data_IF_696988519738
#
_entry.id   IF_696988519738
#
_cell.length_a   1.000
_cell.length_b   1.000
_cell.length_c   1.000
_cell.angle_alpha   90.00
_cell.angle_beta   90.00
_cell.angle_gamma   90.00
#
_symmetry.space_group_name_H-M   'P 1'
#
loop_
_entity.id
_entity.type
_entity.pdbx_description
1 polymer ?
#
# COMPACT_ATOMS: atom_id res chain seq x y z
N UNK A 1 -28.60 64.17 -22.40
CA UNK A 1 -27.62 63.13 -22.93
C UNK A 1 -26.43 62.02 -22.06
N UNK A 2 -25.85 62.85 -21.06
CA UNK A 2 -25.25 61.92 -19.98
C UNK A 2 -25.89 60.22 -19.47
N UNK A 3 -26.87 59.79 -19.11
CA UNK A 3 -28.11 59.21 -18.53
C UNK A 3 -27.75 58.04 -19.74
N UNK A 4 -27.48 58.24 -20.72
CA UNK A 4 -27.35 56.92 -21.98
C UNK A 4 -25.99 56.51 -22.13
N UNK A 5 -25.25 57.38 -22.07
CA UNK A 5 -23.68 57.17 -21.81
C UNK A 5 -23.16 56.19 -20.51
N UNK A 6 -23.53 56.46 -19.33
CA UNK A 6 -23.28 55.68 -18.10
C UNK A 6 -23.72 53.89 -18.84
N UNK A 7 -25.21 53.88 -18.95
CA UNK A 7 -25.93 52.76 -19.76
C UNK A 7 -24.94 51.77 -20.24
N UNK A 8 -24.35 52.51 -21.79
CA UNK A 8 -23.68 51.95 -22.91
C UNK A 8 -22.43 51.55 -22.41
N UNK A 9 -21.76 52.38 -21.29
CA UNK A 9 -20.43 52.09 -20.46
C UNK A 9 -20.68 50.92 -20.02
N UNK A 10 -21.45 50.70 -19.09
CA UNK A 10 -21.75 49.70 -18.12
C UNK A 10 -21.87 48.30 -18.70
N UNK A 11 -22.92 48.74 -19.92
CA UNK A 11 -22.89 47.04 -20.80
C UNK A 11 -22.07 46.56 -21.54
N UNK A 12 -21.28 47.52 -21.85
CA UNK A 12 -19.74 47.45 -22.27
C UNK A 12 -19.06 46.79 -21.39
N UNK A 13 -18.33 46.75 -19.97
CA UNK A 13 -17.78 46.68 -18.95
C UNK A 13 -18.49 45.27 -18.78
N UNK A 14 -19.86 44.85 -18.50
CA UNK A 14 -20.55 43.94 -18.54
C UNK A 14 -19.98 42.70 -19.05
N UNK A 15 -20.07 43.05 -20.84
CA UNK A 15 -19.78 42.11 -21.74
C UNK A 15 -18.03 42.02 -21.94
N UNK A 16 -17.30 42.78 -21.62
CA UNK A 16 -16.08 42.34 -21.36
C UNK A 16 -15.75 41.24 -20.64
N UNK A 17 -16.40 41.93 -19.04
CA UNK A 17 -15.91 41.14 -18.07
C UNK A 17 -16.67 39.64 -18.59
N UNK A 18 -17.99 39.38 -18.94
CA UNK A 18 -18.18 38.25 -19.18
C UNK A 18 -17.60 37.40 -20.12
N UNK A 19 -17.13 38.66 -21.03
CA UNK A 19 -15.79 37.33 -22.17
C UNK A 19 -14.77 37.34 -21.71
N UNK A 20 -13.98 37.92 -20.69
CA UNK A 20 -12.96 37.63 -20.00
C UNK A 20 -13.02 36.37 -19.01
N UNK A 21 -14.29 36.08 -18.16
CA UNK A 21 -14.47 35.03 -17.43
C UNK A 21 -14.76 33.89 -18.34
N UNK A 22 -15.30 33.98 -19.69
CA UNK A 22 -15.73 32.52 -20.51
C UNK A 22 -14.16 32.36 -20.75
N UNK A 23 -13.04 33.00 -21.10
CA UNK A 23 -12.23 33.16 -21.49
C UNK A 23 -10.95 32.34 -20.81
N UNK A 24 -11.30 33.17 -19.08
CA UNK A 24 -10.68 32.09 -18.42
C UNK A 24 -10.75 30.64 -17.64
N UNK A 25 -11.96 30.32 -18.22
CA UNK A 25 -12.83 29.21 -18.05
C UNK A 25 -12.82 28.24 -19.14
N UNK A 26 -12.47 28.91 -20.53
CA UNK A 26 -11.85 27.70 -21.59
C UNK A 26 -10.49 27.32 -21.54
N UNK A 27 -9.53 28.61 -20.57
CA UNK A 27 -8.13 28.05 -20.21
C UNK A 27 -7.92 27.16 -19.64
N UNK A 28 -8.51 27.35 -17.97
CA UNK A 28 -8.68 26.22 -17.60
C UNK A 28 -9.08 25.00 -17.80
N UNK A 29 -9.91 24.53 -18.54
CA UNK A 29 -10.60 23.44 -19.12
C UNK A 29 -9.06 23.21 -20.10
N UNK A 30 -8.86 23.74 -20.79
CA UNK A 30 -7.71 23.55 -21.87
C UNK A 30 -7.01 23.04 -21.01
N UNK A 31 -6.05 23.32 -20.25
CA UNK A 31 -5.05 23.01 -18.90
C UNK A 31 -5.34 21.67 -18.21
N UNK A 32 -6.68 21.71 -17.85
CA UNK A 32 -7.06 20.57 -17.05
C UNK A 32 -7.02 19.26 -18.01
N UNK A 33 -7.70 19.38 -19.47
CA UNK A 33 -7.29 18.53 -20.12
C UNK A 33 -5.91 17.87 -20.66
N UNK A 34 -5.19 18.73 -21.06
CA UNK A 34 -3.43 18.48 -20.95
C UNK A 34 -3.18 17.55 -19.76
N UNK A 35 -3.19 18.29 -18.25
CA UNK A 35 -3.03 17.34 -17.08
C UNK A 35 -3.09 16.07 -16.90
N UNK A 36 -4.43 16.27 -17.46
CA UNK A 36 -5.60 14.61 -17.41
C UNK A 36 -4.47 13.10 -19.11
N UNK A 37 -4.80 14.02 -19.85
CA UNK A 37 -3.97 13.18 -21.16
C UNK A 37 -2.58 12.81 -20.58
N UNK A 38 -2.04 13.84 -19.67
CA UNK A 38 -0.14 13.46 -19.93
C UNK A 38 -0.66 12.61 -18.18
N UNK A 39 -1.26 12.73 -17.75
CA UNK A 39 -1.75 11.47 -16.30
C UNK A 39 -1.90 10.30 -16.64
N UNK A 40 -2.97 10.01 -17.82
CA UNK A 40 -3.32 8.42 -18.56
C UNK A 40 -2.26 8.18 -19.25
N UNK A 41 -1.52 8.77 -20.20
CA UNK A 41 -0.46 8.41 -20.58
C UNK A 41 0.98 8.18 -20.38
N UNK A 42 1.20 9.29 -19.29
CA UNK A 42 2.15 8.85 -18.26
C UNK A 42 2.18 7.48 -17.21
N UNK A 43 0.85 7.01 -16.84
CA UNK A 43 0.66 5.72 -16.16
C UNK A 43 0.54 4.73 -17.10
N UNK A 44 -0.36 4.69 -18.53
CA UNK A 44 -0.16 3.35 -19.51
C UNK A 44 1.68 2.71 -19.77
N UNK A 45 2.02 4.46 -19.77
CA UNK A 45 3.82 4.11 -20.28
C UNK A 45 4.24 3.07 -19.07
N UNK A 46 4.01 3.94 -17.82
CA UNK A 46 4.89 3.86 -16.66
C UNK A 46 4.70 2.92 -15.31
N UNK A 47 3.77 2.85 -14.70
CA UNK A 47 2.93 1.93 -14.21
C UNK A 47 3.11 0.26 -14.01
N UNK A 48 3.64 0.19 -13.45
CA UNK A 48 4.02 -1.62 -12.99
C UNK A 48 3.61 -2.69 -13.92
N UNK A 49 1.76 -2.38 -12.93
CA UNK A 49 1.07 -3.46 -13.07
C UNK A 49 0.00 -3.37 -14.45
N UNK A 50 0.12 -2.06 -14.94
CA UNK A 50 -0.76 -1.84 -16.19
C UNK A 50 -0.48 -2.66 -17.25
N UNK A 51 0.28 -3.75 -17.89
CA UNK A 51 0.15 -4.78 -18.54
C UNK A 51 -0.56 -5.61 -17.95
N UNK A 52 -0.49 -6.08 -16.89
CA UNK A 52 -1.33 -7.59 -16.39
C UNK A 52 -2.64 -6.88 -16.20
N UNK A 53 -2.55 -5.84 -15.91
CA UNK A 53 -4.44 -5.04 -15.44
C UNK A 53 -4.88 -5.36 -16.72
N UNK A 54 -4.38 -4.71 -18.03
CA UNK A 54 -4.93 -4.90 -19.52
C UNK A 54 -5.06 -6.74 -19.80
N UNK A 55 -4.21 -7.00 -19.65
CA UNK A 55 -4.50 -8.44 -19.81
C UNK A 55 -5.36 -9.27 -19.14
N UNK A 56 -5.49 -9.10 -18.06
CA UNK A 56 -6.68 -9.42 -16.92
C UNK A 56 -8.30 -9.19 -17.61
N UNK A 57 -8.30 -8.14 -18.56
CA UNK A 57 -9.86 -8.24 -19.15
C UNK A 57 -10.05 -6.68 -18.73
N UNK A 58 -9.50 -5.95 -17.92
CA UNK A 58 -9.68 -4.60 -17.54
C UNK A 58 -9.85 -3.25 -18.72
N UNK A 59 -9.35 -3.65 -19.70
CA UNK A 59 -9.34 -2.57 -21.15
C UNK A 59 -10.65 -1.91 -21.20
N UNK A 60 -11.41 -2.84 -21.25
CA UNK A 60 -13.20 -1.90 -21.71
C UNK A 60 -13.36 -1.49 -20.59
N UNK A 61 -13.37 -1.72 -19.31
CA UNK A 61 -13.53 -0.49 -17.87
C UNK A 61 -13.06 0.20 -17.81
N UNK A 62 -11.38 0.64 -18.14
CA UNK A 62 -10.27 1.56 -18.61
C UNK A 62 -10.87 2.49 -19.20
N UNK A 63 -11.08 2.08 -20.52
CA UNK A 63 -11.45 2.79 -21.34
C UNK A 63 -12.70 3.62 -20.88
N UNK A 64 -13.37 2.92 -20.73
CA UNK A 64 -14.77 3.54 -20.08
C UNK A 64 -14.47 4.77 -19.14
N UNK A 65 -14.02 4.45 -18.31
CA UNK A 65 -13.46 5.55 -17.08
C UNK A 65 -12.82 6.49 -17.60
N UNK A 66 -11.97 6.51 -19.11
CA UNK A 66 -11.04 7.16 -19.20
C UNK A 66 -11.64 8.33 -20.10
N UNK A 67 -12.79 7.87 -20.58
CA UNK A 67 -13.35 8.59 -21.53
C UNK A 67 -14.67 9.39 -21.08
N UNK A 68 -15.33 8.81 -19.96
CA UNK A 68 -16.24 9.68 -18.45
C UNK A 68 -15.48 11.04 -18.20
N UNK A 69 -14.37 10.46 -17.80
CA UNK A 69 -13.56 11.62 -17.04
C UNK A 69 -13.08 12.64 -17.92
N UNK A 70 -12.90 12.40 -19.05
CA UNK A 70 -12.19 13.21 -20.08
C UNK A 70 -13.65 14.33 -20.79
N UNK A 71 -14.58 13.14 -20.67
CA UNK A 71 -15.58 14.05 -21.22
C UNK A 71 -16.32 14.88 -19.96
N UNK A 72 -15.90 14.94 -18.75
CA UNK A 72 -16.47 15.54 -17.50
C UNK A 72 -15.88 17.02 -17.67
N UNK A 73 -14.31 16.88 -17.71
CA UNK A 73 -13.38 17.93 -17.90
C UNK A 73 -13.77 18.53 -19.09
N UNK A 74 -13.91 17.84 -19.92
CA UNK A 74 -14.39 18.92 -21.14
C UNK A 74 -15.65 19.61 -20.83
N UNK A 75 -16.30 19.19 -20.45
CA UNK A 75 -17.66 19.81 -20.40
C UNK A 75 -17.94 20.98 -18.81
N UNK A 76 -16.08 21.41 -17.70
CA UNK A 76 -16.00 22.09 -16.69
C UNK A 76 -16.45 21.47 -15.69
N UNK A 77 -17.26 20.09 -15.76
CA UNK A 77 -17.91 19.61 -14.33
C UNK A 77 -16.73 19.40 -13.83
N UNK A 78 -15.88 19.03 -13.87
CA UNK A 78 -14.55 18.63 -13.00
C UNK A 78 -13.39 19.55 -13.41
N UNK A 79 -12.60 19.58 -12.31
CA UNK A 79 -11.12 20.48 -12.34
C UNK A 79 -10.22 18.35 -12.23
N UNK A 80 -9.21 19.49 -12.71
CA UNK A 80 -8.20 18.04 -12.13
C UNK A 80 -7.60 17.65 -11.50
N UNK A 81 -7.69 18.35 -9.80
CA UNK A 81 -7.79 17.25 -8.78
C UNK A 81 -8.63 16.55 -8.62
N UNK A 82 -9.92 16.76 -9.08
CA UNK A 82 -10.93 16.13 -8.83
C UNK A 82 -10.91 14.71 -9.89
N UNK A 83 -10.60 14.44 -11.15
CA UNK A 83 -10.28 14.04 -12.04
C UNK A 83 -9.06 12.82 -11.55
N UNK A 84 -7.87 13.64 -11.33
CA UNK A 84 -6.27 12.90 -10.42
C UNK A 84 -6.74 11.78 -9.08
N UNK A 85 -7.83 12.58 -8.82
CA UNK A 85 -8.08 11.58 -7.56
C UNK A 85 -9.34 10.08 -8.03
N UNK A 86 -10.16 10.64 -8.50
CA UNK A 86 -11.00 9.48 -8.94
C UNK A 86 -10.40 8.53 -9.76
N UNK A 87 -9.40 9.07 -10.82
CA UNK A 87 -8.52 7.77 -11.75
C UNK A 87 -7.56 7.35 -11.09
N UNK A 88 -7.21 7.40 -10.03
CA UNK A 88 -6.03 7.01 -8.90
C UNK A 88 -7.00 6.29 -8.22
N UNK A 89 -8.29 6.81 -7.67
CA UNK A 89 -8.94 5.59 -7.14
C UNK A 89 -9.68 4.66 -7.43
N UNK A 90 -9.90 4.81 -8.97
CA UNK A 90 -10.28 3.67 -9.31
C UNK A 90 -9.11 2.44 -9.98
N UNK A 91 -7.96 2.77 -9.70
CA UNK A 91 -6.61 1.46 -9.69
C UNK A 91 -6.78 0.88 -7.97
N UNK A 92 -7.04 1.98 -6.93
CA UNK A 92 -6.99 1.41 -5.56
C UNK A 92 -7.82 0.78 -5.28
N UNK A 93 -9.31 0.92 -6.05
CA UNK A 93 -10.29 0.36 -5.37
C UNK A 93 -10.26 -1.67 -6.30
N UNK A 94 -9.64 -1.40 -7.38
CA UNK A 94 -9.59 -3.07 -8.00
C UNK A 94 -8.12 -3.79 -7.98
N UNK A 95 -7.28 -2.93 -7.96
CA UNK A 95 -5.92 -3.03 -7.80
C UNK A 95 -5.11 -3.13 -6.65
N UNK A 96 -4.32 -2.54 -6.66
CA UNK A 96 -3.28 -2.04 -5.52
C UNK A 96 -3.58 -0.77 -4.97
N UNK A 97 -3.46 -0.58 -3.68
CA UNK A 97 -3.44 1.33 -3.30
C UNK A 97 -2.18 1.94 -3.15
N UNK A 98 -1.09 1.34 -3.67
CA UNK A 98 0.23 2.29 -4.28
C UNK A 98 0.20 3.20 -4.71
N UNK A 99 -0.66 3.10 -6.17
CA UNK A 99 -0.58 4.30 -7.05
C UNK A 99 -1.92 5.28 -6.29
N UNK A 100 -0.95 6.63 -5.75
CA UNK A 100 -1.69 7.28 -5.27
C UNK A 100 -1.64 8.80 -5.54
N UNK A 101 -2.12 9.93 -5.41
CA UNK A 101 -2.21 11.62 -5.31
C UNK A 101 -1.50 12.10 -4.29
N UNK A 102 -1.01 13.10 -4.14
CA UNK A 102 -0.35 13.77 -2.87
C UNK A 102 -1.67 13.36 -1.44
N UNK A 103 -1.45 12.95 -0.64
CA UNK A 103 -2.58 12.57 0.51
C UNK A 103 -3.34 13.51 0.72
N UNK A 104 -2.54 14.80 1.26
CA UNK A 104 -3.82 16.11 1.49
C UNK A 104 -4.50 16.08 0.47
N UNK A 105 -4.08 16.64 -0.81
CA UNK A 105 -5.09 16.36 -2.22
C UNK A 105 -6.21 15.37 -2.12
N UNK A 106 -5.96 13.88 -1.92
CA UNK A 106 -6.87 13.12 -1.66
C UNK A 106 -7.71 13.32 -1.13
N UNK A 107 -7.22 13.44 0.25
CA UNK A 107 -7.77 13.85 1.96
C UNK A 107 -9.44 14.82 1.82
N UNK A 108 -8.91 16.00 0.68
CA UNK A 108 -9.73 17.01 0.33
C UNK A 108 -11.06 16.71 -0.22
N UNK A 109 -10.16 15.73 -1.66
CA UNK A 109 -11.68 15.89 -2.40
C UNK A 109 -12.39 14.20 -1.46
N UNK A 110 -11.54 13.54 -0.89
CA UNK A 110 -12.67 11.90 -0.04
C UNK A 110 -13.20 12.44 1.07
N UNK A 111 -13.08 13.59 2.07
CA UNK A 111 -13.01 13.88 3.15
C UNK A 111 -14.79 13.16 3.74
N UNK A 112 -15.22 12.54 3.09
CA UNK A 112 -16.30 11.80 3.51
C UNK A 112 -16.67 10.45 3.33
N UNK A 113 -15.48 9.90 3.32
CA UNK A 113 -15.62 8.40 3.93
C UNK A 113 -15.53 8.15 5.35
N UNK A 114 -16.49 8.80 6.39
CA UNK A 114 -16.30 8.93 7.35
C UNK A 114 -17.23 7.35 7.80
N UNK A 115 -16.10 6.16 7.69
CA UNK A 115 -16.52 5.03 8.53
C UNK A 115 -16.03 5.51 10.27
N UNK A 116 -16.78 5.14 10.94
CA UNK A 116 -16.20 5.80 12.56
C UNK A 116 -14.83 5.19 13.06
N UNK A 117 -14.67 3.85 12.19
CA UNK A 117 -13.50 3.58 12.48
C UNK A 117 -12.16 4.03 11.92
N UNK A 118 -12.14 4.88 11.09
CA UNK A 118 -11.52 5.97 9.83
C UNK A 118 -11.02 6.50 11.00
N UNK A 119 -12.07 7.58 11.91
CA UNK A 119 -11.41 8.20 12.42
C UNK A 119 -10.41 7.86 13.37
N UNK A 120 -10.74 6.96 14.13
CA UNK A 120 -9.74 6.60 15.01
C UNK A 120 -8.01 6.46 14.48
N UNK A 121 -8.24 5.39 13.54
CA UNK A 121 -7.02 5.43 12.51
C UNK A 121 -6.12 6.84 12.16
N UNK A 122 -7.07 7.81 11.89
CA UNK A 122 -6.17 9.03 11.31
C UNK A 122 -5.34 9.25 12.90
N UNK A 123 -6.14 9.08 14.15
CA UNK A 123 -5.50 9.81 15.23
C UNK A 123 -4.39 8.70 16.35
N UNK A 124 -3.92 7.63 15.34
CA UNK A 124 -3.21 6.75 15.79
C UNK A 124 -1.53 7.60 15.84
N UNK A 125 -1.02 7.63 17.12
CA UNK A 125 0.85 7.48 16.54
C UNK A 125 1.42 6.64 17.69
N UNK A 126 1.33 5.45 17.12
CA UNK A 126 1.89 4.18 17.85
C UNK A 126 3.18 4.36 17.85
N UNK A 127 3.68 3.96 19.03
CA UNK A 127 5.34 3.95 19.25
C UNK A 127 5.69 2.70 19.29
N UNK A 128 7.17 2.43 18.84
CA UNK A 128 7.75 1.12 19.11
C UNK A 128 7.57 0.49 20.49
N UNK A 129 7.59 -1.24 20.53
CA UNK A 129 7.56 -1.62 22.15
C UNK A 129 7.94 -2.59 21.72
N UNK A 130 8.71 -3.24 22.50
CA UNK A 130 9.45 -4.56 23.13
C UNK A 130 9.25 -4.83 24.28
N UNK A 131 8.07 -5.65 24.98
CA UNK A 131 8.06 -6.09 26.04
C UNK A 131 7.29 -7.42 26.13
N UNK A 132 7.50 -7.62 27.49
CA UNK A 132 7.02 -8.76 28.19
C UNK A 132 5.36 -8.71 28.66
N UNK A 133 4.49 -9.29 27.76
CA UNK A 133 3.51 -9.20 28.12
C UNK A 133 2.65 -9.85 29.52
N UNK A 134 3.39 -11.13 29.57
CA UNK A 134 2.78 -12.11 30.76
C UNK A 134 4.17 -13.01 30.42
N UNK A 135 3.89 -14.34 31.81
CA UNK A 135 4.78 -15.14 31.49
C UNK A 135 5.00 -15.98 30.40
N UNK A 136 4.54 -16.36 29.33
CA UNK A 136 4.48 -16.76 28.22
C UNK A 136 4.96 -16.29 27.06
N UNK A 137 4.17 -14.91 26.98
CA UNK A 137 3.57 -13.69 26.04
C UNK A 137 4.76 -12.56 25.82
N UNK A 138 5.23 -12.10 24.60
CA UNK A 138 6.21 -11.24 24.36
C UNK A 138 5.09 -10.14 23.48
N UNK A 139 5.59 -8.77 23.59
CA UNK A 139 5.29 -8.09 22.36
C UNK A 139 6.22 -7.47 21.64
N UNK A 140 6.29 -7.34 20.17
CA UNK A 140 6.66 -6.47 19.59
C UNK A 140 6.13 -5.33 18.36
N UNK A 141 6.04 -4.25 19.34
CA UNK A 141 4.93 -3.41 18.38
C UNK A 141 5.99 -2.01 17.10
N UNK A 142 5.96 -2.71 16.03
CA UNK A 142 6.61 -1.77 14.59
C UNK A 142 5.29 -1.39 14.07
N UNK A 143 5.57 -0.09 14.53
CA UNK A 143 4.64 0.90 13.88
C UNK A 143 4.98 1.54 12.64
N UNK A 144 6.64 1.28 11.76
CA UNK A 144 6.66 1.35 10.48
C UNK A 144 7.88 0.68 10.68
N UNK A 145 8.15 0.34 9.26
CA UNK A 145 9.29 0.41 8.39
C UNK A 145 10.06 1.27 7.37
N UNK A 146 9.78 2.15 7.70
CA UNK A 146 10.88 3.62 7.45
C UNK A 146 12.49 3.59 7.99
N UNK A 147 12.32 2.86 9.09
CA UNK A 147 14.05 2.53 9.26
C UNK A 147 14.28 4.15 10.41
N UNK A 148 13.61 4.73 10.84
CA UNK A 148 13.93 5.77 11.65
C UNK A 148 13.08 5.29 13.10
N UNK A 149 11.76 5.14 13.30
CA UNK A 149 11.11 4.37 14.46
C UNK A 149 10.26 2.99 14.23
N UNK A 150 10.72 2.47 14.82
CA UNK A 150 12.28 1.64 15.11
C UNK A 150 13.35 1.51 13.71
N UNK A 151 14.51 1.66 13.88
CA UNK A 151 15.79 1.20 13.39
C UNK A 151 15.95 -0.38 13.19
N UNK A 152 16.70 -1.29 12.43
CA UNK A 152 16.60 -2.41 12.00
C UNK A 152 17.34 -3.19 12.77
N UNK A 153 18.50 -2.41 13.69
CA UNK A 153 19.09 -2.49 14.63
C UNK A 153 18.10 -2.61 16.03
N UNK A 154 17.76 -1.88 16.36
CA UNK A 154 16.24 -1.63 17.30
C UNK A 154 16.05 -2.74 17.09
N UNK A 155 14.91 -3.61 16.02
CA UNK A 155 14.18 -4.56 15.97
C UNK A 155 14.93 -6.15 16.17
N UNK A 156 16.42 -6.10 15.50
CA UNK A 156 16.78 -6.98 15.91
C UNK A 156 17.41 -7.07 17.69
N UNK A 157 17.71 -6.24 18.20
CA UNK A 157 17.74 -6.35 19.52
C UNK A 157 16.93 -6.61 20.54
N UNK A 158 15.23 -6.01 20.19
CA UNK A 158 14.04 -7.05 20.11
C UNK A 158 13.82 -8.15 20.01
N UNK A 159 14.70 -9.22 19.01
CA UNK A 159 14.26 -10.63 18.52
C UNK A 159 15.03 -11.11 19.64
N UNK A 160 16.78 -10.57 19.78
CA UNK A 160 17.26 -11.13 20.46
C UNK A 160 16.73 -11.14 22.17
N UNK A 161 16.46 -10.02 22.40
CA UNK A 161 15.63 -10.12 24.06
C UNK A 161 14.57 -10.96 24.08
N UNK A 162 13.51 -11.31 23.16
CA UNK A 162 12.47 -11.85 22.89
C UNK A 162 13.22 -13.51 22.93
N UNK A 163 14.27 -14.17 22.14
CA UNK A 163 14.86 -15.46 22.66
C UNK A 163 15.03 -15.58 24.05
N UNK A 164 16.03 -14.48 24.27
CA UNK A 164 16.31 -14.84 25.19
C UNK A 164 15.29 -14.43 26.88
N UNK A 165 14.24 -14.25 26.37
CA UNK A 165 13.17 -14.30 27.48
C UNK A 165 12.92 -15.46 27.79
N UNK A 166 12.68 -16.22 27.31
CA UNK A 166 12.24 -17.62 27.69
C UNK A 166 10.28 -18.02 26.80
N UNK A 167 10.07 -16.98 26.34
CA UNK A 167 9.14 -16.58 25.70
C UNK A 167 8.68 -17.68 24.64
N UNK A 168 7.38 -18.35 24.47
CA UNK A 168 7.28 -19.07 23.15
C UNK A 168 5.99 -18.37 22.04
N UNK A 169 5.74 -17.31 23.00
CA UNK A 169 4.33 -16.49 21.86
C UNK A 169 4.55 -14.76 21.70
N UNK A 170 4.86 -14.79 20.35
CA UNK A 170 5.40 -13.47 20.33
C UNK A 170 4.44 -12.86 19.25
N UNK A 171 3.78 -11.74 19.84
CA UNK A 171 2.63 -10.97 19.29
C UNK A 171 3.45 -9.69 18.80
N UNK A 172 3.20 -9.79 17.35
CA UNK A 172 4.06 -8.65 16.42
C UNK A 172 2.90 -7.78 16.00
N UNK A 173 2.68 -6.52 16.52
CA UNK A 173 1.95 -5.54 16.22
C UNK A 173 2.19 -4.55 15.06
N UNK A 174 1.26 -4.43 14.30
CA UNK A 174 1.72 -4.04 12.89
C UNK A 174 0.37 -3.07 12.69
N UNK A 175 -0.40 -2.40 13.69
CA UNK A 175 -1.38 -1.38 13.36
C UNK A 175 -0.74 -0.12 13.41
N UNK A 176 -1.16 0.68 11.84
CA UNK A 176 -0.88 2.11 11.69
C UNK A 176 0.45 1.97 11.31
N UNK A 177 1.03 0.83 10.77
CA UNK A 177 2.65 0.79 10.29
C UNK A 177 2.08 0.59 8.61
N UNK A 178 2.39 1.58 7.57
CA UNK A 178 2.01 2.04 6.49
C UNK A 178 2.87 1.36 5.66
N UNK A 179 3.97 0.59 6.01
CA UNK A 179 5.32 -0.28 5.25
C UNK A 179 6.17 0.57 5.34
N UNK A 180 7.35 0.57 4.29
CA UNK A 180 8.85 1.56 4.29
C UNK A 180 9.37 0.19 3.83
N UNK A 181 10.77 0.04 4.34
CA UNK A 181 11.62 -1.03 3.75
C UNK A 181 11.39 -1.87 4.25
N UNK A 182 11.70 -3.62 3.44
CA UNK A 182 11.72 -4.77 4.04
C UNK A 182 12.74 -5.26 4.58
N UNK A 183 13.99 -4.36 4.78
CA UNK A 183 15.09 -4.89 5.43
C UNK A 183 14.85 -4.93 6.87
N UNK A 184 13.99 -4.01 7.60
CA UNK A 184 13.31 -4.05 8.94
C UNK A 184 13.27 -5.45 9.17
N UNK A 185 12.13 -6.65 8.18
CA UNK A 185 12.24 -7.92 8.78
C UNK A 185 13.04 -8.93 8.83
N UNK A 186 14.40 -8.67 8.47
CA UNK A 186 15.58 -9.77 8.54
C UNK A 186 16.06 -10.11 9.62
N UNK A 187 15.77 -9.04 10.71
CA UNK A 187 15.84 -10.03 12.01
C UNK A 187 14.44 -11.32 12.56
N UNK A 188 13.54 -10.90 11.94
CA UNK A 188 12.72 -11.83 12.12
C UNK A 188 12.68 -13.43 11.67
N UNK A 189 13.37 -13.27 10.09
CA UNK A 189 13.09 -14.43 9.56
C UNK A 189 13.40 -15.47 9.30
N UNK A 190 14.07 -15.55 10.34
CA UNK A 190 14.65 -17.03 11.35
C UNK A 190 13.51 -17.20 11.76
N UNK A 191 12.53 -16.87 12.57
CA UNK A 191 11.59 -16.89 13.03
C UNK A 191 10.46 -17.98 12.30
N UNK A 192 10.19 -17.38 11.29
CA UNK A 192 9.11 -17.25 10.14
C UNK A 192 9.45 -18.26 8.98
N UNK A 193 10.69 -18.81 8.77
CA UNK A 193 10.87 -19.42 7.62
C UNK A 193 11.07 -20.99 8.13
N UNK A 194 9.93 -21.74 8.07
CA UNK A 194 9.98 -22.82 8.48
C UNK A 194 10.27 -24.43 7.37
N UNK A 195 9.80 -23.92 6.04
CA UNK A 195 10.16 -24.57 4.76
C UNK A 195 10.55 -23.48 3.84
N UNK A 196 11.08 -23.70 2.93
CA UNK A 196 10.73 -23.49 1.08
C UNK A 196 10.04 -23.20 0.73
N UNK A 197 9.24 -22.04 0.19
CA UNK A 197 8.04 -21.92 -0.88
C UNK A 197 7.87 -22.75 -2.02
N UNK A 198 6.66 -22.96 -1.73
CA UNK A 198 6.80 -23.74 -3.36
C UNK A 198 6.64 -22.93 -4.46
N UNK A 199 6.35 -21.36 -4.48
CA UNK A 199 6.59 -20.79 -5.39
C UNK A 199 7.40 -19.71 -4.87
N UNK A 200 8.00 -19.24 -4.46
CA UNK A 200 9.28 -17.81 -4.07
C UNK A 200 8.19 -17.05 -5.09
N UNK A 201 7.79 -15.86 -4.15
CA UNK A 201 6.97 -14.55 -4.72
C UNK A 201 8.62 -13.62 -4.91
N UNK A 202 8.57 -13.28 -6.34
CA UNK A 202 9.21 -12.03 -7.14
C UNK A 202 8.35 -10.99 -7.38
N UNK A 203 9.42 -10.09 -7.42
CA UNK A 203 8.95 -8.79 -7.58
C UNK A 203 9.75 -8.57 -9.24
N UNK A 204 9.03 -7.67 -10.45
CA UNK A 204 8.94 -7.46 -11.40
C UNK A 204 9.22 -6.05 -11.64
N UNK A 205 10.49 -5.40 -12.25
CA UNK A 205 11.07 -3.90 -12.17
C UNK A 205 10.24 -3.39 -14.09
N UNK A 206 9.17 -2.60 -13.90
CA UNK A 206 8.82 -2.74 -15.58
C UNK A 206 9.59 -1.42 -15.89
N UNK A 207 10.59 -1.72 -16.83
CA UNK A 207 12.29 -1.42 -17.40
C UNK A 207 11.12 -0.23 -18.54
N UNK A 208 11.06 1.12 -18.22
CA UNK A 208 11.15 2.12 -19.05
C UNK A 208 12.04 3.08 -19.03
N UNK A 209 12.08 4.07 -19.98
CA UNK A 209 12.68 5.13 -19.87
C UNK A 209 12.61 6.28 -18.48
N UNK A 210 11.78 6.37 -17.61
CA UNK A 210 11.19 7.20 -17.04
C UNK A 210 11.45 6.52 -15.45
N UNK A 211 11.31 5.07 -15.64
CA UNK A 211 11.67 4.47 -14.29
C UNK A 211 13.24 4.21 -14.14
N UNK A 212 13.84 4.30 -15.26
CA UNK A 212 15.27 4.15 -15.14
C UNK A 212 15.83 5.22 -13.96
N UNK A 213 15.32 6.03 -13.83
CA UNK A 213 15.54 7.34 -12.87
C UNK A 213 15.01 7.08 -11.39
N UNK A 214 14.45 6.10 -10.82
CA UNK A 214 14.00 5.48 -9.12
C UNK A 214 15.38 5.67 -8.98
N UNK A 215 15.36 6.80 -7.79
CA UNK A 215 16.59 6.46 -7.00
C UNK A 215 16.98 4.88 -6.28
N UNK A 216 15.85 4.47 -5.96
CA UNK A 216 15.76 2.93 -5.06
C UNK A 216 16.41 2.04 -5.81
N UNK A 217 16.29 2.44 -7.71
CA UNK A 217 16.71 1.09 -8.14
C UNK A 217 18.23 1.20 -9.16
N UNK A 218 18.59 2.49 -9.27
CA UNK A 218 19.57 2.53 -10.02
C UNK A 218 20.96 2.07 -10.28
N UNK A 219 21.44 1.48 -9.34
CA UNK A 219 22.85 1.09 -8.77
C UNK A 219 22.21 -0.80 -9.32
N UNK A 220 21.04 -1.37 -8.76
CA UNK A 220 20.64 -1.94 -9.23
C UNK A 220 20.52 -2.47 -10.66
N UNK A 221 19.89 -1.85 -10.71
CA UNK A 221 19.49 -1.44 -12.54
C UNK A 221 20.27 -1.41 -13.97
N UNK A 222 21.30 -0.70 -13.66
CA UNK A 222 22.80 -1.05 -14.74
C UNK A 222 23.29 -1.79 -14.45
N UNK A 223 23.30 -2.54 -13.22
CA UNK A 223 24.32 -4.03 -13.33
C UNK A 223 22.71 -5.22 -14.19
N UNK A 224 21.49 -5.13 -14.15
CA UNK A 224 20.95 -5.75 -14.54
C UNK A 224 20.60 -5.85 -16.04
N UNK A 225 20.79 -4.25 -16.34
CA UNK A 225 20.88 -3.83 -18.18
C UNK A 225 22.35 -3.94 -18.88
N UNK A 226 22.98 -4.21 -17.78
CA UNK A 226 24.68 -4.66 -18.64
C UNK A 226 24.39 -6.26 -18.97
N UNK A 227 23.82 -6.98 -18.09
CA UNK A 227 23.94 -8.30 -17.79
C UNK A 227 23.30 -9.32 -18.76
N UNK A 228 21.78 -8.40 -18.74
CA UNK A 228 21.01 -8.77 -20.01
C UNK A 228 21.07 -9.15 -21.46
N UNK A 229 20.50 -9.92 -21.75
CA UNK A 229 20.67 -10.64 -23.26
C UNK A 229 19.82 -9.77 -24.11
N UNK A 230 18.30 -9.78 -23.70
CA UNK A 230 17.57 -8.52 -24.48
C UNK A 230 18.12 -7.14 -24.04
N UNK A 231 17.76 -6.18 -24.69
CA UNK A 231 18.92 -4.73 -24.52
C UNK A 231 17.74 -4.27 -24.23
N UNK A 232 16.31 -4.09 -24.02
CA UNK A 232 15.17 -3.76 -23.63
C UNK A 232 14.22 -4.97 -23.19
N UNK A 233 14.29 -5.40 -22.28
CA UNK A 233 13.19 -6.98 -21.85
C UNK A 233 12.21 -5.21 -21.16
N UNK A 234 11.20 -5.54 -21.53
CA UNK A 234 9.88 -5.12 -20.67
C UNK A 234 9.71 -5.09 -19.16
N UNK A 235 10.80 -6.31 -19.09
CA UNK A 235 10.54 -6.60 -17.34
C UNK A 235 12.15 -6.93 -16.58
N UNK A 236 12.14 -6.81 -15.69
CA UNK A 236 13.80 -7.28 -15.44
C UNK A 236 13.40 -7.69 -14.08
N UNK A 237 13.47 -8.68 -13.33
CA UNK A 237 13.07 -9.44 -12.39
C UNK A 237 14.45 -8.83 -10.88
N UNK A 238 13.44 -8.47 -10.19
CA UNK A 238 14.56 -7.84 -8.92
C UNK A 238 14.85 -8.56 -7.90
N UNK A 239 16.23 -8.67 -7.37
CA UNK A 239 16.91 -9.72 -6.82
C UNK A 239 16.78 -10.81 -7.23
N UNK A 240 16.73 -11.58 -7.99
CA UNK A 240 17.90 -12.21 -9.02
C UNK A 240 19.08 -11.85 -9.15
N UNK A 241 19.86 -12.08 -8.10
CA UNK A 241 21.47 -11.88 -7.46
C UNK A 241 21.67 -13.78 -7.39
N UNK A 242 22.68 -13.91 -8.45
CA UNK A 242 23.28 -15.25 -8.45
C UNK A 242 23.27 -16.10 -7.41
N UNK A 243 22.71 -17.45 -8.03
CA UNK A 243 22.57 -18.85 -6.63
C UNK A 243 23.68 -18.77 -5.79
N UNK A 244 23.54 -17.78 -4.67
CA UNK A 244 24.43 -18.33 -3.49
C UNK A 244 23.54 -19.25 -2.98
N UNK A 245 24.53 -20.05 -3.02
CA UNK A 245 23.76 -21.50 -2.16
C UNK A 245 23.15 -20.59 -1.20
N UNK A 246 21.82 -21.52 -0.76
CA UNK A 246 20.64 -21.47 0.22
C UNK A 246 21.66 -21.71 1.21
N UNK A 247 22.12 -20.48 2.07
CA UNK A 247 22.70 -20.72 3.58
C UNK A 247 21.37 -21.18 4.45
N UNK A 248 21.63 -21.96 4.37
CA UNK A 248 20.53 -22.81 5.72
C UNK A 248 20.30 -22.36 6.76
N UNK A 249 18.72 -21.48 6.64
CA UNK A 249 18.27 -20.77 7.71
C UNK A 249 18.52 -21.16 8.81
N UNK A 250 18.57 -20.68 10.30
CA UNK A 250 18.98 -21.41 11.24
C UNK A 250 17.74 -21.93 12.04
N UNK A 251 17.76 -23.45 12.68
CA UNK A 251 16.77 -24.05 12.66
C UNK A 251 16.71 -22.91 13.95
N UNK A 252 14.86 -22.40 14.06
CA UNK A 252 14.78 -22.00 15.40
C UNK A 252 13.85 -22.38 16.04
N UNK A 253 13.28 -22.31 17.41
CA UNK A 253 12.28 -23.13 18.10
C UNK A 253 11.32 -23.41 17.66
N UNK A 254 10.69 -24.04 16.99
CA UNK A 254 9.56 -24.30 16.14
C UNK A 254 7.87 -24.44 17.66
N UNK A 255 8.77 -24.07 18.81
CA UNK A 255 7.06 -24.16 19.98
C UNK A 255 6.93 -22.59 19.82
N UNK A 256 7.74 -21.66 18.99
CA UNK A 256 7.18 -20.13 18.86
C UNK A 256 6.02 -19.74 18.13
N UNK A 257 5.18 -19.52 19.09
CA UNK A 257 3.88 -19.21 17.89
C UNK A 257 4.11 -17.43 17.75
N UNK A 258 3.64 -16.89 16.83
CA UNK A 258 3.80 -15.87 16.49
C UNK A 258 2.01 -15.30 15.70
N UNK A 259 1.64 -13.94 16.36
CA UNK A 259 0.27 -13.62 16.33
C UNK A 259 0.90 -12.27 15.91
N UNK A 260 -0.33 -12.19 14.21
CA UNK A 260 0.08 -10.49 13.88
C UNK A 260 -1.23 -9.89 14.12
N UNK A 261 -0.81 -8.48 14.65
CA UNK A 261 -1.71 -7.46 14.84
C UNK A 261 -1.90 -6.65 13.57
N UNK A 262 -3.09 -6.54 13.11
CA UNK A 262 -3.49 -6.03 11.62
C UNK A 262 -4.34 -5.24 11.70
N UNK A 263 -4.46 -3.82 11.16
CA UNK A 263 -5.50 -2.77 10.85
C UNK A 263 -5.59 -2.43 9.63
N UNK A 264 -6.30 -1.71 8.71
CA UNK A 264 -6.25 -1.33 7.26
C UNK A 264 -5.04 -0.01 7.31
N UNK A 265 -4.07 0.24 7.79
CA UNK A 265 -3.43 0.90 7.50
C UNK A 265 -2.04 0.03 7.47
N UNK A 266 -2.36 -1.18 8.34
CA UNK A 266 -1.16 -2.15 7.67
C UNK A 266 -0.91 -2.53 6.22
N UNK A 267 0.22 -1.86 5.31
CA UNK A 267 0.28 -1.69 3.94
C UNK A 267 1.87 -2.09 3.52
N UNK A 268 1.95 -2.24 2.27
CA UNK A 268 3.33 -2.32 1.95
C UNK A 268 4.52 -3.49 2.50
N UNK A 269 5.54 -3.23 2.94
CA UNK A 269 6.25 -3.99 3.70
C UNK A 269 5.43 -4.35 5.35
N UNK A 270 4.70 -4.11 5.48
CA UNK A 270 3.97 -4.31 6.58
C UNK A 270 2.85 -5.39 6.54
N UNK A 271 2.57 -5.82 4.95
CA UNK A 271 1.83 -6.57 4.03
C UNK A 271 3.10 -8.01 3.86
N UNK A 272 4.37 -7.44 3.43
CA UNK A 272 5.39 -8.77 3.56
C UNK A 272 5.67 -9.77 3.93
N UNK A 273 5.73 -8.74 5.47
CA UNK A 273 6.02 -9.73 6.64
C UNK A 273 4.87 -11.27 6.61
N UNK A 274 3.97 -10.58 6.66
CA UNK A 274 2.42 -11.24 6.55
C UNK A 274 2.00 -12.35 5.21
N UNK A 275 2.58 -12.16 4.28
CA UNK A 275 2.89 -12.71 3.06
C UNK A 275 4.35 -14.16 3.28
N UNK A 276 5.33 -13.28 4.28
CA UNK A 276 6.50 -14.32 4.51
C UNK A 276 5.65 -15.37 5.06
N UNK A 277 5.05 -14.90 6.45
CA UNK A 277 4.33 -16.05 7.01
C UNK A 277 3.09 -16.83 6.30
N UNK A 278 2.43 -16.81 5.30
CA UNK A 278 1.58 -17.42 4.76
C UNK A 278 2.47 -18.61 4.27
N UNK A 279 3.56 -17.77 3.35
CA UNK A 279 4.45 -18.69 2.41
C UNK A 279 5.37 -19.69 3.05
N UNK A 280 5.88 -19.30 4.02
CA UNK A 280 7.48 -19.93 4.32
C UNK A 280 6.82 -20.48 5.98
N UNK A 281 5.97 -20.03 6.63
CA UNK A 281 5.45 -20.61 7.94
C UNK A 281 4.62 -21.98 8.08
N UNK A 282 5.02 -22.69 8.80
CA UNK A 282 4.10 -23.68 9.02
C UNK A 282 2.68 -23.05 9.57
N UNK A 283 1.50 -23.59 9.02
CA UNK A 283 0.16 -22.94 9.34
C UNK A 283 -0.01 -22.72 11.07
N UNK A 284 -0.06 -24.06 11.72
CA UNK A 284 0.06 -23.76 12.99
C UNK A 284 0.56 -23.13 14.01
N UNK A 285 2.13 -22.68 13.67
CA UNK A 285 2.72 -21.93 13.98
C UNK A 285 2.65 -20.00 13.97
N UNK A 286 1.63 -19.66 13.28
CA UNK A 286 1.57 -18.20 13.21
C UNK A 286 -0.32 -17.86 12.98
N UNK A 287 -0.66 -17.05 13.62
CA UNK A 287 -2.12 -16.45 13.32
C UNK A 287 -2.19 -14.69 13.33
N UNK A 288 -3.36 -14.49 12.00
CA UNK A 288 -3.14 -12.97 11.90
C UNK A 288 -4.39 -12.24 12.49
N UNK A 289 -4.41 -11.46 13.25
CA UNK A 289 -5.75 -10.75 14.16
C UNK A 289 -6.11 -9.84 13.67
N UNK A 290 -7.15 -9.09 13.93
CA UNK A 290 -7.16 -8.01 13.26
C UNK A 290 -8.75 -7.72 13.00
N UNK A 291 -9.31 -6.32 13.33
CA UNK A 291 -10.85 -5.98 12.85
C UNK A 291 -11.56 -6.13 11.89
N UNK A 292 -10.00 -5.53 10.48
CA UNK A 292 -10.46 -5.52 9.40
C UNK A 292 -9.57 -6.09 8.54
N UNK A 293 -9.73 -5.87 7.17
CA UNK A 293 -8.50 -6.60 6.33
C UNK A 293 -7.55 -5.46 6.16
N UNK A 294 -6.51 -5.63 5.95
CA UNK A 294 -5.40 -5.09 5.46
C UNK A 294 -5.72 -3.76 4.65
N UNK A 295 -4.63 -2.86 4.14
CA UNK A 295 -4.84 -1.77 3.29
C UNK A 295 -4.86 -2.69 1.91
N UNK A 296 -4.33 -3.58 1.41
CA UNK A 296 -3.97 -4.28 -0.26
C UNK A 296 -3.10 -3.29 -1.05
N UNK A 297 -1.58 -3.30 -0.65
CA UNK A 297 -0.68 -2.56 -0.87
C UNK A 297 0.58 -3.44 -0.79
N UNK A 298 0.32 -4.74 -1.12
CA UNK A 298 1.38 -5.65 -1.33
C UNK A 298 1.75 -6.27 -2.55
N UNK A 299 1.10 -6.00 -3.94
CA UNK A 299 1.29 -7.04 -4.78
C UNK A 299 2.57 -5.79 -5.93
N UNK A 300 2.27 -4.19 -5.56
CA UNK A 300 3.50 -3.43 -6.48
C UNK A 300 3.94 -2.55 -5.50
N UNK A 301 5.34 -2.01 -5.60
CA UNK A 301 6.04 -1.62 -5.01
C UNK A 301 7.13 -0.39 -5.85
N UNK A 302 8.51 -0.12 -4.82
CA UNK A 302 8.94 1.11 -5.26
C UNK A 302 8.79 2.20 -5.72
N UNK A 303 7.90 3.03 -4.88
CA UNK A 303 6.98 4.44 -5.81
C UNK A 303 8.00 5.39 -6.53
N UNK A 304 7.71 5.66 -7.66
CA UNK A 304 8.69 6.84 -8.48
C UNK A 304 7.21 8.05 -8.44
N UNK A 305 7.59 9.51 -8.12
CA UNK A 305 7.21 10.82 -7.79
C UNK A 305 6.85 11.43 -9.71
N UNK A 306 5.75 11.79 -10.18
CA UNK A 306 5.79 12.39 -11.14
C UNK A 306 4.53 13.61 -10.88
N UNK A 307 5.23 14.80 -11.57
CA UNK A 307 4.01 15.85 -11.87
C UNK A 307 3.51 16.38 -12.88
N UNK A 308 2.16 16.54 -12.57
CA UNK A 308 1.18 16.85 -13.96
C UNK A 308 1.41 18.48 -14.68
N UNK A 309 1.49 18.71 -15.84
CA UNK A 309 2.53 19.84 -16.49
C UNK A 309 2.09 21.35 -15.85
N UNK A 310 0.78 21.28 -15.96
CA UNK A 310 -0.05 22.48 -15.77
C UNK A 310 -0.27 22.42 -14.11
N UNK A 311 -1.33 22.14 -12.89
CA UNK A 311 -1.05 22.41 -11.91
C UNK A 311 -0.46 21.45 -10.96
N UNK A 312 0.69 21.43 -11.60
CA UNK A 312 2.09 20.65 -10.11
C UNK A 312 1.43 19.50 -9.61
N UNK A 313 0.29 18.73 -9.50
CA UNK A 313 -0.04 17.96 -9.02
C UNK A 313 0.91 16.90 -8.91
N UNK A 314 1.34 16.36 -7.65
CA UNK A 314 1.94 15.40 -7.91
C UNK A 314 1.62 13.95 -7.44
N UNK A 315 2.08 12.74 -8.08
CA UNK A 315 1.54 11.67 -8.40
C UNK A 315 2.29 11.08 -8.41
N UNK A 316 2.30 9.79 -7.34
CA UNK A 316 3.52 8.39 -7.12
C UNK A 316 2.65 7.00 -7.18
N UNK A 317 3.77 6.41 -8.34
CA UNK A 317 3.09 5.11 -9.19
C UNK A 317 4.13 4.22 -8.68
N UNK A 318 3.61 2.62 -8.71
CA UNK A 318 4.74 1.94 -8.74
C UNK A 318 5.21 1.37 -9.53
N UNK A 319 6.82 1.19 -9.89
CA UNK A 319 7.93 1.07 -10.56
C UNK A 319 7.94 -0.86 -10.37
N UNK A 320 7.55 -1.16 -9.67
CA UNK A 320 7.59 -2.69 -9.57
C UNK A 320 6.31 -3.24 -9.45
N UNK A 321 5.83 -5.01 -10.01
CA UNK A 321 4.79 -5.32 -9.65
C UNK A 321 5.41 -7.05 -8.84
N UNK A 322 4.52 -7.49 -8.26
CA UNK A 322 5.10 -9.23 -7.63
C UNK A 322 4.52 -9.81 -8.96
N UNK A 323 5.05 -11.13 -9.22
CA UNK A 323 5.03 -12.34 -10.13
C UNK A 323 3.97 -13.21 -9.90
N UNK A 324 3.14 -13.12 -8.72
CA UNK A 324 2.20 -13.17 -8.33
C UNK A 324 0.75 -12.36 -9.39
N UNK A 325 0.59 -11.09 -9.07
CA UNK A 325 0.23 -10.33 -9.46
C UNK A 325 0.23 -10.39 -11.53
N UNK A 326 1.46 -10.57 -11.46
CA UNK A 326 1.71 -10.88 -13.30
C UNK A 326 0.90 -12.03 -13.92
N UNK A 327 1.34 -13.20 -13.35
CA UNK A 327 0.59 -14.54 -13.20
C UNK A 327 -1.13 -14.61 -13.47
N UNK A 328 -1.69 -13.99 -11.89
CA UNK A 328 -2.94 -14.24 -12.00
C UNK A 328 -3.96 -12.85 -12.03
N UNK A 329 -3.34 -11.86 -12.80
CA UNK A 329 -3.64 -10.82 -13.14
C UNK A 329 -5.03 -9.96 -12.05
N UNK A 330 -4.26 -10.73 -10.67
CA UNK A 330 -4.70 -9.71 -9.75
C UNK A 330 -5.80 -9.90 -8.74
N UNK A 331 -6.12 -10.87 -8.04
CA UNK A 331 -7.38 -10.64 -7.85
C UNK A 331 -7.77 -9.90 -5.84
N UNK A 332 -6.64 -10.13 -5.42
CA UNK A 332 -6.98 -10.28 -3.66
C UNK A 332 -6.12 -8.65 -3.74
N UNK A 333 -5.24 -7.81 -4.15
CA UNK A 333 -4.62 -6.54 -4.12
C UNK A 333 -5.16 -5.47 -2.88
N UNK A 334 -6.37 -5.05 -4.03
CA UNK A 334 -7.10 -4.39 -3.09
C UNK A 334 -8.00 -4.50 -2.14
N UNK A 335 -8.18 -5.74 -1.86
CA UNK A 335 -8.96 -6.43 -0.44
C UNK A 335 -7.77 -6.17 0.33
N UNK A 336 -6.93 -6.11 0.51
CA UNK A 336 -5.80 -6.84 1.09
C UNK A 336 -5.98 -8.23 2.20
N UNK A 337 -4.89 -8.37 3.15
CA UNK A 337 -5.08 -9.49 3.89
C UNK A 337 -5.60 -9.62 4.90
N UNK A 338 -6.76 -10.79 5.12
CA UNK A 338 -7.83 -10.75 5.60
C UNK A 338 -7.15 -11.47 7.05
N UNK A 339 -7.76 -10.89 8.12
CA UNK A 339 -7.14 -11.89 9.45
C UNK A 339 -7.95 -13.29 9.97
N UNK A 340 -7.27 -13.90 10.39
CA UNK A 340 -7.74 -15.31 10.88
C UNK A 340 -8.91 -15.35 11.69
N UNK A 341 -8.75 -13.89 12.94
CA UNK A 341 -9.06 -13.98 13.67
C UNK A 341 -9.84 -12.61 13.88
N UNK A 342 -11.14 -12.45 13.56
CA UNK A 342 -11.87 -10.85 13.75
C UNK A 342 -11.94 -10.94 15.27
N UNK A 343 -11.34 -9.06 15.25
CA UNK A 343 -11.37 -8.74 17.03
C UNK A 343 -12.43 -8.00 17.17
N UNK A 344 -13.64 -8.51 18.03
CA UNK A 344 -14.95 -8.09 18.42
C UNK A 344 -14.75 -6.55 19.11
N UNK A 345 -13.48 -6.33 19.65
CA UNK A 345 -13.29 -5.24 20.53
C UNK A 345 -13.12 -3.85 19.85
N UNK A 346 -13.70 -2.83 20.93
CA UNK A 346 -13.23 -1.37 19.98
C UNK A 346 -11.67 -1.25 19.54
N UNK A 347 -11.41 -0.37 19.36
CA UNK A 347 -10.10 0.11 18.67
C UNK A 347 -9.41 0.73 19.83
N UNK A 348 -8.77 0.71 20.29
CA UNK A 348 -7.82 1.59 21.64
C UNK A 348 -7.59 3.11 21.13
N UNK A 349 -7.84 3.71 22.02
CA UNK A 349 -8.10 5.30 21.72
C UNK A 349 -6.73 6.15 21.11
N UNK A 350 -5.17 5.65 21.87
CA UNK A 350 -3.78 5.96 21.43
C UNK A 350 -3.22 4.16 20.85
N UNK A 351 -1.96 3.88 20.55
CA UNK A 351 -0.92 3.33 20.35
C UNK A 351 -0.01 3.48 21.09
N UNK A 352 0.10 3.60 22.33
CA UNK A 352 1.61 3.89 22.42
C UNK A 352 2.08 2.87 23.56
N UNK A 353 2.76 3.16 24.25
CA UNK A 353 3.57 1.89 24.78
C UNK A 353 2.53 0.92 25.84
N UNK A 354 1.69 1.26 25.98
CA UNK A 354 0.74 0.49 26.84
C UNK A 354 0.85 -0.81 26.03
N UNK A 355 -0.22 -2.38 26.98
CA UNK A 355 -0.16 -3.33 26.62
C UNK A 355 -1.66 -2.90 26.62
N UNK A 356 -2.54 -2.69 25.12
CA UNK A 356 -4.05 -2.91 24.90
C UNK A 356 -4.77 -3.83 25.41
N UNK A 357 -6.08 -3.40 25.05
CA UNK A 357 -7.10 -4.71 25.21
C UNK A 357 -6.80 -5.75 24.22
N UNK A 358 -6.54 -5.36 22.92
CA UNK A 358 -6.27 -6.18 22.09
C UNK A 358 -5.08 -7.18 22.31
N UNK A 359 -3.87 -6.81 22.45
CA UNK A 359 -3.13 -7.39 23.06
C UNK A 359 -3.34 -8.08 24.29
N UNK A 360 -3.97 -8.17 25.21
CA UNK A 360 -4.71 -8.82 26.48
C UNK A 360 -5.31 -9.92 25.87
N UNK A 361 -5.96 -9.72 24.89
CA UNK A 361 -7.05 -10.52 24.25
C UNK A 361 -5.95 -11.78 24.11
N UNK A 362 -4.75 -11.48 23.19
CA UNK A 362 -4.44 -12.27 22.21
C UNK A 362 -3.36 -13.25 23.31
N UNK A 363 -2.89 -12.52 24.04
CA UNK A 363 -1.59 -12.74 25.25
C UNK A 363 -2.87 -13.67 25.63
N UNK A 364 -3.39 -14.19 26.14
CA UNK A 364 -4.72 -15.09 27.17
C UNK A 364 -5.21 -16.15 26.38
N UNK A 365 -5.11 -15.93 25.00
CA UNK A 365 -5.31 -17.51 24.44
C UNK A 365 -4.35 -18.79 23.98
N UNK A 366 -4.48 -19.21 23.66
CA UNK A 366 -3.38 -20.58 23.84
C UNK A 366 -2.93 -20.69 22.73
N UNK A 367 -1.44 -20.84 22.18
CA UNK A 367 -1.08 -21.07 20.80
C UNK A 367 -1.43 -22.45 20.26
N UNK A 368 -2.84 -22.56 19.91
CA UNK A 368 -3.18 -23.57 19.70
C UNK A 368 -4.05 -23.87 18.07
N UNK A 369 -3.77 -24.82 16.88
CA UNK A 369 -4.61 -24.60 15.88
C UNK A 369 -6.11 -25.01 15.84
N UNK A 370 -6.48 -25.49 17.03
CA UNK A 370 -7.89 -26.02 17.42
C UNK A 370 -8.92 -25.28 17.55
N UNK A 371 -8.86 -24.23 17.68
CA UNK A 371 -9.62 -22.81 17.47
C UNK A 371 -10.21 -22.27 16.47
N UNK A 372 -9.74 -22.81 15.54
CA UNK A 372 -9.72 -22.30 14.00
C UNK A 372 -10.70 -23.14 13.62
N UNK A 373 -11.20 -24.10 14.15
CA UNK A 373 -12.31 -25.39 13.39
C UNK A 373 -13.51 -24.76 14.49
N UNK A 374 -13.67 -23.61 15.50
CA UNK A 374 -14.33 -23.73 16.09
C UNK A 374 -15.14 -22.57 15.53
N UNK A 375 -14.87 -22.00 15.43
CA UNK A 375 -15.15 -20.36 14.27
C UNK A 375 -16.00 -20.73 13.34
N UNK A 376 -15.48 -22.21 12.42
CA UNK A 376 -15.85 -22.15 11.15
C UNK A 376 -17.33 -22.84 11.02
N UNK A 377 -17.81 -23.46 12.52
CA UNK A 377 -18.73 -24.28 12.70
C UNK A 377 -19.69 -23.24 13.45
N UNK A 378 -19.61 -22.32 13.92
CA UNK A 378 -20.90 -21.15 13.76
C UNK A 378 -21.28 -20.31 12.74
N UNK A 379 -20.23 -20.61 11.81
CA UNK A 379 -20.92 -19.62 10.58
C UNK A 379 -21.77 -19.85 9.77
N UNK A 380 -22.08 -21.76 10.08
CA UNK A 380 -23.15 -22.28 9.01
C UNK A 380 -23.93 -22.92 9.54
N UNK A 381 -24.45 -22.06 10.80
CA UNK A 381 -26.03 -22.42 11.51
C UNK A 381 -26.18 -20.83 11.37
N UNK A 382 -27.13 -20.07 10.67
CA UNK A 382 -27.64 -18.69 10.54
C UNK A 382 -28.40 -18.69 9.27
#
# INVERSE_FOLDING_TARGET
MYRNVCVIAALFCIAAAATAETYIQQDSIARNKQDYAYLVAYTEANYAAFPAIMQAGYGAPYQAMKDSFGAKIGRGEWGIKQAACEYVYWFNAHFDAHFYVDEYLFWQVYKRRDTPDYKHLMNYAPQAVSQRVNRKTWLLRVPSCAGQNPTNEWVAQAVETFLQSGCKHLIIDLRGNSGGSDMIWIPLLPLLIDHQANMPETYWFRNTYANRYSPAMQDWLLAQIANNEDPAPMFLQVGAEDDEEDEAIPAHDARIHISFIIDRKTASSAETILRVARNYTDRDRYTIYGKENSAGAAETGNLFPFHLPNSRIQVFYPTTVSSVFLRDGQQNGAAGIAPDVRIELPYPDTLTDNVDSWVLYIAKRPASPNHLKEGAQQSGQK
#
